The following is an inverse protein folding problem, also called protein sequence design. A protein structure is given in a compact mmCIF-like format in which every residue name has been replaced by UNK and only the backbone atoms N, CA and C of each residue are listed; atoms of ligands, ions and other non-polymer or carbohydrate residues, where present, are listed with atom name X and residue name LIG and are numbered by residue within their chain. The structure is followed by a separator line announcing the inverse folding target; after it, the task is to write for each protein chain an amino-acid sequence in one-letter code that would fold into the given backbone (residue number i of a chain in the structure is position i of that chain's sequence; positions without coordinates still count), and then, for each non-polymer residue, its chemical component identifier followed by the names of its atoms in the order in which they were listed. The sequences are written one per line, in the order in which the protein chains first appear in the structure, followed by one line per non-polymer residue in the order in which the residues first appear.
data_IF_382372166141
#
_entry.id   IF_382372166141
#
_cell.length_a   1.000
_cell.length_b   1.000
_cell.length_c   1.000
_cell.angle_alpha   90.00
_cell.angle_beta   90.00
_cell.angle_gamma   90.00
#
_symmetry.space_group_name_H-M   'P 1'
#
loop_
_entity.id
_entity.type
_entity.pdbx_description
1 polymer ?
#
# COMPACT_ATOMS: atom_id res chain seq x y z
N UNK A 1 -3.34 12.63 9.70
CA UNK A 1 -2.15 11.40 8.80
C UNK A 1 -2.49 10.45 10.12
N UNK A 2 -2.27 9.55 9.50
CA UNK A 2 -2.45 8.23 10.81
C UNK A 2 -0.77 8.19 11.38
N UNK A 3 -0.89 7.44 12.43
CA UNK A 3 0.13 6.89 12.76
C UNK A 3 1.44 6.48 12.39
N UNK A 4 0.56 5.36 11.42
CA UNK A 4 1.57 4.34 10.69
C UNK A 4 0.50 3.80 10.19
N UNK A 5 1.15 2.78 9.29
CA UNK A 5 0.82 2.07 7.83
C UNK A 5 0.55 0.75 8.24
N UNK A 6 0.23 0.74 9.30
CA UNK A 6 -0.10 -0.77 10.96
C UNK A 6 -1.56 0.29 10.81
N UNK A 7 -2.11 1.36 11.15
CA UNK A 7 -3.72 1.72 10.99
C UNK A 7 -4.02 1.70 10.20
N UNK A 8 -3.12 2.25 8.99
CA UNK A 8 -4.01 1.67 7.98
C UNK A 8 -4.57 0.17 7.45
N UNK A 9 -3.60 -0.27 7.32
CA UNK A 9 -4.13 -1.88 7.41
C UNK A 9 -5.17 -2.21 8.17
N UNK A 10 -4.95 -2.03 9.29
CA UNK A 10 -6.25 -2.24 10.36
C UNK A 10 -7.37 -1.75 9.81
N UNK A 11 -7.42 -0.76 9.36
CA UNK A 11 -8.60 -0.52 8.71
C UNK A 11 -9.03 -0.96 7.49
N UNK A 12 -8.13 -0.98 6.30
CA UNK A 12 -8.24 -2.21 5.26
C UNK A 12 -8.65 -3.55 5.99
N UNK A 13 -8.32 -4.36 6.85
CA UNK A 13 -9.13 -5.70 7.21
C UNK A 13 -10.18 -5.58 7.76
N UNK A 14 -10.74 -4.69 8.26
CA UNK A 14 -12.26 -4.06 8.74
C UNK A 14 -12.89 -4.31 7.26
N UNK A 15 -12.23 -3.24 6.77
CA UNK A 15 -13.23 -3.39 5.32
C UNK A 15 -13.30 -4.47 4.33
N UNK A 16 -12.12 -5.15 4.37
CA UNK A 16 -12.17 -6.10 3.08
C UNK A 16 -12.45 -7.45 3.71
N UNK A 17 -12.43 -7.82 4.95
CA UNK A 17 -11.94 -9.25 5.47
C UNK A 17 -10.86 -9.81 5.20
N UNK A 18 -10.78 -10.90 5.59
CA UNK A 18 -9.36 -12.01 4.75
C UNK A 18 -9.05 -11.81 3.64
N UNK A 19 -7.73 -10.87 3.53
CA UNK A 19 -7.02 -11.23 2.12
C UNK A 19 -6.14 -11.79 2.13
N UNK A 20 -5.04 -11.34 0.86
CA UNK A 20 -3.80 -11.96 0.71
C UNK A 20 -2.74 -10.82 1.56
N UNK A 21 -1.73 -11.39 1.79
CA UNK A 21 -0.76 -10.37 2.55
C UNK A 21 -0.08 -9.54 1.04
N UNK A 22 -0.06 -10.42 0.15
CA UNK A 22 0.44 -9.48 -0.77
C UNK A 22 -0.67 -8.22 -1.32
N UNK A 23 -2.17 -8.52 -1.44
CA UNK A 23 -3.21 -7.75 -1.36
C UNK A 23 -3.03 -6.37 -0.44
N UNK A 24 -2.85 -6.82 0.49
CA UNK A 24 -2.68 -5.91 1.82
C UNK A 24 -1.68 -4.88 1.28
N UNK A 25 -0.74 -5.26 1.12
CA UNK A 25 0.75 -4.10 0.91
C UNK A 25 0.35 -3.66 -0.09
N UNK A 26 -0.20 -3.39 -1.47
CA UNK A 26 -0.73 -3.27 -2.65
C UNK A 26 -1.79 -2.45 -2.26
N UNK A 27 -2.96 -2.65 -1.36
CA UNK A 27 -3.84 -1.83 -1.08
C UNK A 27 -3.56 -0.47 0.15
N UNK A 28 -2.31 -0.75 0.54
CA UNK A 28 -1.92 0.23 1.07
C UNK A 28 -1.41 0.95 0.43
N UNK A 29 -0.18 0.75 -0.28
CA UNK A 29 0.49 1.39 -1.44
C UNK A 29 -0.56 2.59 -2.08
N UNK A 30 -1.44 1.98 -2.62
CA UNK A 30 -2.51 2.99 -3.87
C UNK A 30 -3.05 3.84 -2.56
N UNK A 31 -3.51 3.48 -1.55
CA UNK A 31 -3.83 4.29 -0.15
C UNK A 31 -3.32 5.49 0.05
N UNK A 32 -2.24 5.05 0.16
CA UNK A 32 -1.06 6.03 0.25
C UNK A 32 -0.79 7.33 -0.90
N UNK A 33 -0.78 6.44 -2.30
CA UNK A 33 -0.79 7.01 -3.55
C UNK A 33 -1.90 7.87 -3.59
N UNK A 34 -3.02 8.01 -3.41
CA UNK A 34 -3.78 8.03 -3.53
C UNK A 34 -4.06 9.83 -2.25
N UNK A 35 -3.86 9.49 -1.23
CA UNK A 35 -3.62 10.89 -0.59
C UNK A 35 -2.52 11.33 -0.84
N UNK A 36 -1.79 11.53 -1.61
CA UNK A 36 -0.47 12.10 -1.53
C UNK A 36 -1.04 12.89 -2.91
N UNK A 37 -2.14 12.34 -3.72
CA UNK A 37 -2.27 13.46 -4.68
C UNK A 37 -2.80 13.98 -3.75
N UNK A 38 -4.33 13.47 -3.85
CA UNK A 38 -5.35 14.58 -3.16
C UNK A 38 -5.06 15.72 -2.16
N UNK A 39 -4.20 15.49 -1.12
CA UNK A 39 -3.98 15.64 0.08
C UNK A 39 -2.53 16.73 -0.58
N UNK A 40 -1.92 16.04 -0.99
CA UNK A 40 -0.26 16.91 -1.23
C UNK A 40 0.45 16.37 0.03
N UNK A 41 0.13 15.48 1.35
CA UNK A 41 0.42 15.38 2.16
C UNK A 41 0.32 13.41 2.46
N UNK A 42 1.32 12.90 3.21
CA UNK A 42 1.34 11.85 3.17
C UNK A 42 0.00 11.05 4.41
N UNK A 43 -0.58 10.18 4.16
CA UNK A 43 -1.56 9.23 4.72
C UNK A 43 -1.16 8.84 6.00
N UNK A 44 0.36 8.16 5.75
CA UNK A 44 1.23 7.36 6.90
C UNK A 44 2.40 7.92 6.54
N UNK A 45 3.53 7.92 7.98
CA UNK A 45 5.23 8.57 7.51
C UNK A 45 5.80 7.05 7.16
N UNK A 46 5.41 6.13 6.91
CA UNK A 46 6.34 4.90 6.56
C UNK A 46 6.23 4.88 4.95
N UNK A 47 7.96 4.50 4.72
CA UNK A 47 7.65 4.49 3.15
C UNK A 47 8.07 3.05 3.05
N UNK A 48 7.79 2.69 1.12
CA UNK A 48 7.41 1.59 0.63
C UNK A 48 8.63 1.11 -0.14
N UNK A 49 9.48 0.27 0.02
CA UNK A 49 10.52 -0.37 -0.85
C UNK A 49 9.88 -0.76 -1.93
N UNK A 50 10.70 -1.31 -3.14
CA UNK A 50 10.60 -1.54 -4.72
C UNK A 50 10.95 -3.14 -4.53
N UNK A 51 10.46 -4.21 -4.04
CA UNK A 51 10.44 -5.50 -3.49
C UNK A 51 10.25 -6.37 -4.58
N UNK A 52 10.64 -7.09 -5.18
CA UNK A 52 10.36 -8.23 -6.25
C UNK A 52 9.04 -8.28 -6.78
N UNK A 53 8.53 -8.39 -5.58
CA UNK A 53 6.62 -8.69 -5.85
C UNK A 53 6.21 -7.25 -5.61
N UNK A 54 6.50 -6.24 -5.91
CA UNK A 54 6.19 -4.83 -5.81
C UNK A 54 6.34 -4.18 -4.86
N UNK A 55 6.13 -3.10 -4.74
CA UNK A 55 5.74 -2.24 -3.52
C UNK A 55 5.67 -3.31 -2.23
N UNK A 56 6.67 -2.31 -0.77
CA UNK A 56 6.28 -2.95 0.35
C UNK A 56 6.86 -2.28 1.36
N UNK A 57 5.69 -2.39 2.57
CA UNK A 57 6.60 -1.27 3.95
C UNK A 57 6.77 -2.44 4.46
N UNK A 58 8.24 -1.92 5.04
CA UNK A 58 8.98 -3.19 5.69
C UNK A 58 8.19 -3.62 7.14
N UNK A 59 7.46 -2.31 7.80
CA UNK A 59 7.23 -2.04 8.98
C UNK A 59 5.71 -2.81 9.17
N UNK A 60 4.96 -3.11 8.16
CA UNK A 60 4.18 -3.58 8.09
C UNK A 60 4.29 -5.20 7.38
N UNK A 61 5.22 -5.15 6.86
CA UNK A 61 6.00 -6.77 6.38
C UNK A 61 6.13 -7.66 7.63
N UNK A 62 6.80 -6.92 8.93
CA UNK A 62 6.85 -7.37 10.13
C UNK A 62 5.78 -8.00 10.91
N UNK A 63 4.94 -7.74 10.71
CA UNK A 63 3.58 -8.35 10.93
C UNK A 63 2.67 -9.18 10.21
N UNK A 64 3.04 -9.57 8.97
CA UNK A 64 2.32 -10.59 8.26
C UNK A 64 3.37 -11.53 7.55
N UNK A 65 4.89 -11.45 7.85
CA UNK A 65 6.16 -12.38 7.69
C UNK A 65 5.21 -13.78 8.27
N UNK A 66 5.59 -14.58 6.98
CA UNK A 66 5.39 -16.01 6.78
C UNK A 66 4.28 -16.25 7.23
N UNK A 67 2.91 -15.31 6.40
CA UNK A 67 1.54 -15.82 6.39
C UNK A 67 1.54 -15.35 4.62
N UNK A 68 0.45 -16.36 4.32
CA UNK A 68 -0.04 -15.96 3.04
C UNK A 68 -1.58 -15.32 3.05
N UNK A 69 -1.66 -15.59 4.25
CA UNK A 69 -3.36 -14.84 4.07
C UNK A 69 -3.56 -13.71 5.83
N UNK A 70 -4.32 -13.13 5.46
CA UNK A 70 -4.25 -12.06 6.93
C UNK A 70 -5.76 -11.81 7.12
N UNK A 71 -6.05 -11.83 8.53
CA UNK A 71 -7.72 -11.57 9.17
C UNK A 71 -7.81 -10.05 9.38
N UNK A 72 -8.77 -9.55 9.64
CA UNK A 72 -8.94 -8.26 11.39
C UNK A 72 -8.63 -9.24 12.18
N UNK A 73 -7.84 -8.14 13.21
CA UNK A 73 -7.27 -8.17 13.77
C UNK A 73 -5.76 -8.83 14.29
N UNK A 74 -5.27 -9.48 12.95
CA UNK A 74 -4.19 -10.14 13.11
C UNK A 74 -3.02 -9.54 12.75
N UNK A 75 -3.53 -7.92 12.95
CA UNK A 75 -2.39 -7.05 12.50
C UNK A 75 -1.88 -6.96 14.10
N UNK A 76 -2.42 -7.23 15.39
CA UNK A 76 -1.98 -7.16 16.74
C UNK A 76 -2.16 -6.12 17.21
N UNK A 77 -1.89 -6.01 18.24
CA UNK A 77 -2.43 -4.48 18.96
C UNK A 77 -1.02 -3.79 18.78
N UNK A 78 -0.45 -3.57 17.61
CA UNK A 78 0.17 -2.25 16.97
C UNK A 78 -0.23 -1.76 16.40
N UNK A 79 -1.64 -1.73 16.07
CA UNK A 79 -2.27 -0.62 14.88
C UNK A 79 -4.09 -0.60 15.57
N UNK A 80 -4.43 0.68 15.13
CA UNK A 80 -5.84 0.99 15.23
C UNK A 80 -6.44 1.51 14.13
N UNK A 81 -7.46 1.24 13.94
CA UNK A 81 -8.77 2.19 12.59
C UNK A 81 -8.75 3.79 13.64
N UNK A 82 -8.81 3.49 14.86
CA UNK A 82 -9.32 4.91 15.19
C UNK A 82 -8.70 6.09 15.36
N UNK A 83 -7.50 5.70 15.10
CA UNK A 83 -6.30 6.50 14.67
C UNK A 83 -6.47 7.46 13.21
N UNK A 84 -7.52 6.97 12.47
CA UNK A 84 -7.66 7.27 10.87
C UNK A 84 -8.91 8.38 11.16
N UNK A 85 -8.99 9.67 10.33
CA UNK A 85 -9.93 10.71 10.57
C UNK A 85 -10.86 10.13 9.51
N UNK A 86 -12.26 10.75 9.83
CA UNK A 86 -13.08 10.24 8.94
C UNK A 86 -12.83 10.19 8.04
N UNK A 87 -12.27 11.08 6.87
CA UNK A 87 -12.01 11.92 5.62
C UNK A 87 -10.89 10.77 5.22
N UNK A 88 -9.94 10.13 5.52
CA UNK A 88 -8.86 9.27 5.61
C UNK A 88 -9.60 7.62 5.37
N UNK A 89 -10.68 7.65 6.03
CA UNK A 89 -11.52 6.76 6.31
C UNK A 89 -12.00 6.22 5.15
N UNK A 90 -12.45 7.43 4.64
CA UNK A 90 -13.37 7.10 3.07
C UNK A 90 -12.50 6.88 1.76
N UNK A 91 -11.67 7.62 2.05
CA UNK A 91 -10.26 7.37 0.90
C UNK A 91 -10.17 6.41 1.19
N UNK A 92 -9.27 5.87 2.00
CA UNK A 92 -9.04 4.23 2.41
C UNK A 92 -10.30 3.30 1.80
N UNK A 93 -11.76 3.43 1.80
CA UNK A 93 -12.21 2.65 1.77
C UNK A 93 -12.62 2.39 0.33
N UNK A 94 -12.63 3.93 -0.79
CA UNK A 94 -12.90 4.43 -2.10
C UNK A 94 -11.83 2.71 -2.54
N UNK A 95 -10.42 3.08 -2.17
CA UNK A 95 -9.49 2.08 -2.82
C UNK A 95 -9.98 0.53 -2.76
N UNK A 96 -10.33 0.12 -1.33
CA UNK A 96 -10.77 -1.34 -1.19
C UNK A 96 -11.75 -1.09 -1.90
N UNK A 97 -12.66 -0.63 -2.43
CA UNK A 97 -14.29 -0.94 -2.91
C UNK A 97 -13.79 -0.83 -4.55
N UNK A 98 -12.63 0.08 -4.79
CA UNK A 98 -12.42 0.05 -6.46
C UNK A 98 -11.76 -0.90 -6.72
N UNK A 99 -10.62 -1.96 -5.99
CA UNK A 99 -10.11 -2.76 -6.06
C UNK A 99 -10.34 -3.93 -5.96
N UNK A 100 -11.53 -4.08 -4.71
CA UNK A 100 -12.57 -5.37 -4.64
C UNK A 100 -11.94 -6.56 -5.51
N UNK A 101 -12.44 -6.62 -6.94
CA UNK A 101 -12.05 -7.56 -7.32
C UNK A 101 -10.63 -8.18 -8.45
N UNK A 102 -10.16 -6.84 -7.97
CA UNK A 102 -8.01 -7.47 -8.47
C UNK A 102 -7.66 -8.09 -7.27
N UNK A 103 -6.80 -9.18 -7.85
CA UNK A 103 -6.62 -10.41 -6.70
C UNK A 103 -4.86 -9.41 -6.11
N UNK A 104 -4.03 -9.82 -5.21
CA UNK A 104 -2.50 -9.36 -4.89
C UNK A 104 -1.73 -9.16 -6.40
N UNK A 105 -2.32 -10.41 -6.81
CA UNK A 105 -1.49 -10.66 -7.73
C UNK A 105 -1.76 -9.97 -8.95
N UNK A 106 -3.14 -9.69 -9.37
CA UNK A 106 -3.37 -8.53 -10.31
C UNK A 106 -2.44 -7.28 -9.97
N UNK A 107 -2.41 -7.14 -8.72
CA UNK A 107 -1.93 -5.47 -8.02
C UNK A 107 -0.30 -5.10 -8.21
N UNK A 108 0.05 -6.67 -8.24
CA UNK A 108 1.51 -6.49 -8.52
C UNK A 108 1.87 -6.57 -9.58
N UNK A 109 1.01 -7.12 -10.74
CA UNK A 109 1.34 -6.64 -12.02
C UNK A 109 0.98 -5.27 -12.26
N UNK A 110 0.03 -4.49 -12.09
CA UNK A 110 -0.09 -3.36 -12.13
C UNK A 110 1.16 -2.36 -11.50
N UNK A 111 1.72 -2.67 -10.89
CA UNK A 111 2.83 -1.70 -10.31
C UNK A 111 4.15 -2.14 -10.54
N UNK A 112 4.26 -3.36 -11.08
CA UNK A 112 5.30 -3.36 -12.26
C UNK A 112 4.92 -2.73 -13.62
N UNK A 113 3.91 -2.29 -14.00
CA UNK A 113 3.74 -1.50 -14.90
C UNK A 113 3.67 -0.05 -14.92
N UNK A 114 3.77 0.50 -13.52
CA UNK A 114 3.87 2.26 -13.25
C UNK A 114 5.78 2.05 -12.67
N UNK A 115 5.86 3.25 -12.85
CA UNK A 115 7.09 4.20 -13.02
C UNK A 115 7.58 4.14 -11.84
N UNK A 116 6.44 4.48 -10.55
CA UNK A 116 7.00 4.33 -9.03
C UNK A 116 8.03 3.52 -8.47
N UNK A 117 7.49 1.55 -8.85
CA UNK A 117 8.08 0.55 -8.70
C UNK A 117 9.39 0.11 -9.65
N UNK A 118 9.15 0.99 -11.09
CA UNK A 118 10.18 0.59 -12.34
C UNK A 118 11.22 1.42 -11.83
N UNK A 119 10.75 2.69 -11.90
CA UNK A 119 12.29 3.74 -11.49
C UNK A 119 12.74 3.30 -10.19
N UNK A 120 12.41 3.02 -9.13
CA UNK A 120 13.15 2.42 -8.21
C UNK A 120 13.89 1.57 -8.36
N UNK A 121 13.60 0.43 -8.74
CA UNK A 121 14.54 -0.32 -9.21
C UNK A 121 15.34 -0.61 -11.04
N UNK A 122 15.78 0.57 -11.51
CA UNK A 122 16.31 1.01 -12.62
C UNK A 122 17.55 0.27 -12.69
N UNK A 123 18.28 -0.76 -13.72
CA UNK A 123 19.33 -0.92 -13.49
C UNK A 123 19.02 -2.52 -13.07
N UNK A 124 18.09 -3.22 -12.66
CA UNK A 124 18.37 -4.46 -11.84
C UNK A 124 17.73 -5.12 -12.77
N UNK A 125 17.42 -6.20 -12.50
CA UNK A 125 16.87 -7.55 -13.35
C UNK A 125 15.19 -7.59 -12.64
N UNK A 126 14.69 -7.96 -13.18
CA UNK A 126 13.00 -8.04 -12.67
C UNK A 126 12.69 -8.94 -11.34
N UNK A 127 14.23 -10.32 -11.12
CA UNK A 127 14.71 -11.28 -10.16
C UNK A 127 15.06 -10.58 -9.52
N UNK A 128 15.96 -9.69 -9.12
CA UNK A 128 17.05 -9.01 -8.38
C UNK A 128 15.99 -8.68 -6.90
N UNK A 129 16.74 -9.12 -5.71
CA UNK A 129 16.02 -8.20 -4.67
C UNK A 129 16.68 -6.85 -4.62
N UNK A 130 15.75 -5.66 -3.91
CA UNK A 130 15.85 -4.69 -3.95
C UNK A 130 14.90 -4.21 -2.63
N UNK A 131 16.20 -3.12 -2.25
CA UNK A 131 15.62 -2.51 -0.64
C UNK A 131 14.91 -0.64 -0.85
N UNK A 132 15.19 -0.39 -2.16
CA UNK A 132 15.07 0.65 -2.76
C UNK A 132 13.90 1.64 -2.17
N UNK A 133 14.44 2.87 -1.97
CA UNK A 133 12.72 3.15 -1.06
C UNK A 133 11.98 3.71 -2.34
N UNK A 134 10.68 3.75 -2.30
CA UNK A 134 9.80 4.79 -3.26
C UNK A 134 9.36 6.11 -2.98
N UNK A 135 9.95 6.72 -3.26
CA UNK A 135 9.86 7.83 -2.56
C UNK A 135 8.26 8.63 -2.99
N UNK A 136 7.71 9.30 -1.80
CA UNK A 136 6.28 9.58 -1.85
C UNK A 136 6.43 10.95 -2.80
N UNK A 137 7.33 11.79 -2.94
CA UNK A 137 7.41 12.41 -4.18
C UNK A 137 6.92 11.74 -5.52
N UNK A 138 7.93 10.62 -5.88
CA UNK A 138 7.40 10.13 -7.57
C UNK A 138 6.13 9.30 -7.62
N UNK A 139 5.57 8.86 -5.89
CA UNK A 139 4.17 8.37 -6.08
C UNK A 139 3.61 9.77 -6.28
N UNK A 140 3.46 11.02 -5.96
CA UNK A 140 2.91 11.97 -6.01
C UNK A 140 2.78 12.06 -7.16
N UNK A 141 3.83 12.70 -7.85
CA UNK A 141 4.17 12.94 -9.23
C UNK A 141 3.38 12.03 -10.70
N UNK A 142 3.64 10.72 -10.37
CA UNK A 142 3.02 9.69 -11.41
C UNK A 142 1.20 9.85 -10.91
N UNK A 143 1.15 9.47 -10.21
CA UNK A 143 -0.73 9.36 -9.82
C UNK A 143 -1.56 10.84 -10.15
N UNK A 144 -0.77 11.65 -9.90
CA UNK A 144 -1.10 12.99 -10.17
C UNK A 144 -1.63 12.78 -11.81
N UNK A 145 -1.28 12.14 -12.46
CA UNK A 145 -1.36 12.07 -14.39
C UNK A 145 -1.93 10.45 -14.50
N UNK A 146 -1.81 9.43 -13.67
CA UNK A 146 -2.32 8.91 -13.61
C UNK A 146 -2.92 8.09 -12.60
N UNK A 147 -4.19 8.14 -12.78
CA UNK A 147 -5.12 7.95 -11.13
C UNK A 147 -5.38 6.87 -10.70
N UNK A 148 -5.32 6.49 -9.52
CA UNK A 148 -5.44 5.28 -8.51
C UNK A 148 -6.66 4.93 -8.92
N UNK A 149 -7.79 5.46 -8.82
CA UNK A 149 -9.04 5.26 -9.47
C UNK A 149 -9.35 5.47 -10.79
N UNK A 150 -9.78 4.50 -11.43
CA UNK A 150 -9.74 4.81 -12.99
C UNK A 150 -11.45 3.82 -12.55
#
# INVERSE_FOLDING_TARGET
MARSVVDVATYILERTDTITTMKLQKLAFYSQALHLVNNGTPLFPEDFQAWRGGPVAPELYALHRGKFLIRPGESGNAGTSEGLTEEERTLVAAVCDAMSEATGADLSQRTHAESPWLDARKGLAPSEPSATVITKQAMRDYYQTNPVLR
#
